data_IF_432487014338
#
_entry.id   IF_432487014338
#
_cell.length_a   1.000
_cell.length_b   1.000
_cell.length_c   1.000
_cell.angle_alpha   90.00
_cell.angle_beta   90.00
_cell.angle_gamma   90.00
#
_symmetry.space_group_name_H-M   'P 1'
#
loop_
_entity.id
_entity.type
_entity.pdbx_description
1 polymer ?
#
# COMPACT_ATOMS: atom_id res chain seq x y z
N UNK A 1 0.84 -27.51 21.45
CA UNK A 1 1.19 -26.28 20.28
C UNK A 1 -0.60 -26.11 19.81
N UNK A 2 -0.67 -24.68 19.76
CA UNK A 2 -2.30 -24.34 19.28
C UNK A 2 -2.22 -24.66 17.74
N UNK A 3 -2.91 -24.90 17.36
CA UNK A 3 -3.29 -25.45 15.76
C UNK A 3 -4.17 -24.44 14.77
N UNK A 4 -3.29 -23.72 13.94
CA UNK A 4 -4.13 -22.29 13.04
C UNK A 4 -5.19 -22.89 12.30
N UNK A 5 -6.52 -22.14 12.77
CA UNK A 5 -7.44 -22.20 11.73
C UNK A 5 -7.19 -21.53 10.33
N UNK A 6 -7.98 -21.83 9.41
CA UNK A 6 -8.34 -21.10 8.05
C UNK A 6 -8.49 -19.71 8.17
N UNK A 7 -9.60 -19.09 8.80
CA UNK A 7 -9.40 -18.00 9.55
C UNK A 7 -8.80 -17.21 10.22
N UNK A 8 -7.89 -17.66 10.97
CA UNK A 8 -6.72 -16.96 11.90
C UNK A 8 -5.65 -16.69 10.32
N UNK A 9 -5.83 -17.58 9.35
CA UNK A 9 -4.77 -17.51 8.37
C UNK A 9 -5.41 -16.52 7.80
N UNK A 10 -6.32 -16.42 7.54
CA UNK A 10 -7.14 -15.14 6.38
C UNK A 10 -7.31 -13.72 7.12
N UNK A 11 -6.95 -13.95 8.70
CA UNK A 11 -6.66 -12.63 8.93
C UNK A 11 -5.50 -11.91 9.51
N UNK A 12 -4.19 -12.95 8.98
CA UNK A 12 -2.72 -13.05 8.93
C UNK A 12 -2.69 -12.27 7.61
N UNK A 13 -3.12 -12.79 6.54
CA UNK A 13 -2.95 -12.45 4.99
C UNK A 13 -4.19 -10.98 4.97
N UNK A 14 -4.70 -10.13 5.81
CA UNK A 14 -5.69 -9.56 5.49
C UNK A 14 -4.94 -8.37 6.46
N UNK A 15 -4.09 -8.18 7.28
CA UNK A 15 -3.77 -7.51 8.26
C UNK A 15 -3.01 -6.66 7.78
N UNK A 16 -3.70 -5.26 8.05
CA UNK A 16 -2.75 -4.06 7.58
C UNK A 16 -1.89 -3.70 8.85
N UNK A 17 -1.47 -4.15 9.51
CA UNK A 17 -0.69 -3.58 10.63
C UNK A 17 0.62 -3.45 10.26
N UNK A 18 1.08 -1.87 10.20
CA UNK A 18 2.37 -1.38 9.84
C UNK A 18 3.31 -1.32 10.62
N UNK A 19 4.21 -2.55 10.66
CA UNK A 19 5.70 -2.77 11.63
C UNK A 19 6.54 -1.42 11.60
N UNK A 20 6.62 -0.76 10.57
CA UNK A 20 7.17 0.61 10.29
C UNK A 20 6.94 1.68 11.08
N UNK A 21 5.49 1.63 10.78
CA UNK A 21 4.67 3.00 11.17
C UNK A 21 4.81 2.43 12.73
N UNK A 22 4.58 1.48 13.80
CA UNK A 22 4.82 1.16 15.16
C UNK A 22 6.33 1.75 15.23
N UNK A 23 7.25 1.49 14.67
CA UNK A 23 8.93 2.02 15.09
C UNK A 23 9.16 3.32 14.88
N UNK A 24 8.20 4.06 14.22
CA UNK A 24 8.97 4.93 13.78
C UNK A 24 8.14 6.17 13.82
N UNK A 25 6.91 5.92 14.19
CA UNK A 25 5.85 6.83 14.70
C UNK A 25 6.30 7.55 16.57
N UNK A 26 6.91 6.75 17.23
CA UNK A 26 7.19 7.50 18.34
C UNK A 26 8.44 8.45 18.04
N UNK A 27 9.20 8.64 17.39
CA UNK A 27 10.19 9.40 16.87
C UNK A 27 9.43 10.91 16.13
N UNK A 28 8.36 10.78 15.54
CA UNK A 28 7.53 11.67 15.09
C UNK A 28 6.91 12.21 15.96
N UNK A 29 6.41 11.51 17.07
CA UNK A 29 6.17 12.46 17.97
C UNK A 29 6.27 12.75 19.12
N UNK A 30 7.79 12.59 19.26
CA UNK A 30 8.20 13.10 20.11
C UNK A 30 9.40 14.48 19.63
N UNK A 31 8.97 14.93 18.62
CA UNK A 31 9.33 16.44 18.43
C UNK A 31 8.33 17.38 18.40
N UNK A 32 9.14 18.19 19.35
CA UNK A 32 8.05 19.66 19.55
C UNK A 32 7.68 20.39 18.27
N UNK A 33 6.49 20.42 18.07
CA UNK A 33 6.02 21.23 16.50
C UNK A 33 5.62 22.63 17.45
N UNK A 34 5.63 23.15 18.52
CA UNK A 34 5.24 24.27 18.86
C UNK A 34 3.76 24.46 18.93
N UNK A 35 3.72 26.31 19.33
CA UNK A 35 1.88 26.65 19.40
C UNK A 35 1.60 26.24 17.58
N UNK A 36 1.43 25.28 17.25
CA UNK A 36 0.72 24.65 16.04
C UNK A 36 -0.69 24.80 16.17
N UNK A 37 -1.50 25.55 15.45
CA UNK A 37 -2.85 25.41 15.31
C UNK A 37 -3.60 24.57 13.88
N UNK A 38 -4.79 24.36 14.11
CA UNK A 38 -5.49 24.13 12.78
C UNK A 38 -5.29 22.39 12.13
N UNK A 39 -4.81 22.09 10.85
CA UNK A 39 -4.64 21.35 10.75
C UNK A 39 -3.38 20.58 10.96
N UNK A 40 -2.00 21.25 11.52
CA UNK A 40 -1.30 20.31 12.03
C UNK A 40 -1.38 19.59 13.47
N UNK A 41 -2.13 20.78 14.06
CA UNK A 41 -2.91 19.82 15.79
C UNK A 41 -3.42 18.80 15.39
N UNK A 42 -4.22 18.90 14.58
CA UNK A 42 -5.22 17.48 14.49
C UNK A 42 -4.55 16.45 13.69
N UNK A 43 -3.73 16.31 12.77
CA UNK A 43 -2.88 15.95 12.21
C UNK A 43 -2.11 14.87 13.14
N UNK A 44 -1.49 15.61 13.99
CA UNK A 44 -0.56 15.23 15.45
C UNK A 44 -1.58 14.51 16.59
N UNK A 45 -3.08 14.87 16.64
CA UNK A 45 -3.50 14.22 17.59
C UNK A 45 -4.46 13.23 16.86
N UNK A 46 -4.21 12.57 15.02
CA UNK A 46 -4.62 11.48 14.64
C UNK A 46 -3.68 10.45 14.67
N UNK A 47 -2.27 11.14 14.57
CA UNK A 47 -0.68 9.92 15.09
C UNK A 47 -0.82 9.94 16.31
N UNK A 48 -1.09 10.37 17.52
CA UNK A 48 -1.17 9.83 18.66
C UNK A 48 -2.15 8.69 19.11
N UNK A 49 -3.45 9.06 18.23
CA UNK A 49 -4.30 7.80 18.92
C UNK A 49 -4.47 6.70 17.56
N UNK A 50 -3.36 6.93 16.90
CA UNK A 50 -2.56 5.85 15.97
C UNK A 50 -2.53 4.59 16.45
N UNK A 51 -3.04 3.74 15.97
CA UNK A 51 -2.02 2.11 16.40
C UNK A 51 -1.75 1.30 15.57
N UNK A 52 -0.82 2.01 14.19
CA UNK A 52 0.03 1.68 13.40
C UNK A 52 -1.05 0.50 12.22
N UNK A 53 -2.19 0.23 12.01
CA UNK A 53 -3.11 0.13 11.37
C UNK A 53 -3.81 0.70 10.17
N UNK A 54 -3.04 0.12 8.96
CA UNK A 54 -2.97 1.06 7.65
C UNK A 54 -4.52 0.73 7.12
N UNK A 55 -5.77 1.12 7.90
CA UNK A 55 -7.11 0.49 7.88
C UNK A 55 -7.18 2.11 6.36
N UNK A 56 -8.33 1.38 5.33
CA UNK A 56 -8.77 2.09 4.59
C UNK A 56 -9.64 3.38 4.88
N UNK A 57 -10.27 3.50 5.84
CA UNK A 57 -10.93 5.07 6.09
C UNK A 57 -9.86 5.69 7.22
N UNK A 58 -8.55 5.12 7.42
CA UNK A 58 -7.84 6.23 8.47
C UNK A 58 -7.20 7.04 7.96
N UNK A 59 -7.47 8.30 8.73
CA UNK A 59 -6.91 9.44 8.50
C UNK A 59 -5.34 9.63 8.94
N UNK A 60 -5.20 9.23 10.05
CA UNK A 60 -4.14 8.67 10.75
C UNK A 60 -3.13 8.24 9.73
N UNK A 61 -3.36 7.19 8.75
CA UNK A 61 -2.05 6.59 7.42
C UNK A 61 -2.25 7.75 6.82
N UNK A 62 -2.89 8.54 5.87
CA UNK A 62 -2.88 9.17 4.72
C UNK A 62 -1.42 10.29 5.73
N UNK A 63 -1.85 10.72 6.73
CA UNK A 63 -1.00 11.86 7.13
C UNK A 63 0.53 10.98 7.27
N UNK A 64 0.30 9.77 8.51
CA UNK A 64 1.70 9.42 7.97
C UNK A 64 2.33 9.00 6.96
N UNK A 65 1.81 8.46 5.64
CA UNK A 65 2.53 8.57 4.64
C UNK A 65 2.90 9.28 4.11
N UNK A 66 1.82 10.65 4.42
CA UNK A 66 2.65 12.01 4.00
C UNK A 66 4.03 12.25 4.71
N UNK A 67 4.05 12.05 5.57
CA UNK A 67 5.58 12.83 6.81
C UNK A 67 6.51 12.04 6.20
N UNK A 68 6.53 10.75 6.06
CA UNK A 68 7.25 9.74 5.86
C UNK A 68 8.20 10.39 4.21
N UNK A 69 7.08 10.35 3.59
CA UNK A 69 7.59 11.04 2.12
C UNK A 69 8.02 12.11 2.30
N UNK A 70 7.73 13.67 2.60
CA UNK A 70 8.52 14.69 3.20
C UNK A 70 9.92 14.17 3.63
N UNK A 71 9.72 13.24 4.81
CA UNK A 71 10.79 13.11 5.19
C UNK A 71 12.22 12.47 4.47
N UNK A 72 11.36 11.58 3.82
CA UNK A 72 12.67 10.87 2.95
C UNK A 72 13.03 11.76 1.35
N UNK A 73 12.71 12.99 1.37
CA UNK A 73 12.70 14.41 0.31
C UNK A 73 13.67 15.09 1.06
N UNK A 74 13.25 15.23 2.67
CA UNK A 74 14.15 16.04 3.29
C UNK A 74 16.03 15.52 3.67
N UNK A 75 15.58 14.32 3.55
CA UNK A 75 17.09 13.28 4.29
C UNK A 75 17.90 13.27 3.01
N UNK A 76 17.14 13.32 1.69
CA UNK A 76 18.56 12.54 0.29
C UNK A 76 17.91 14.00 -0.64
N UNK A 77 17.09 14.54 -0.36
CA UNK A 77 16.71 15.52 -1.63
C UNK A 77 17.91 16.24 -1.58
N UNK A 78 18.72 17.21 -1.01
CA UNK A 78 19.45 17.74 -1.57
C UNK A 78 20.88 17.53 -2.50
N UNK A 79 21.67 16.37 -1.83
CA UNK A 79 22.71 15.27 -2.08
C UNK A 79 21.97 14.99 -3.71
N UNK A 80 20.94 13.79 -3.62
CA UNK A 80 20.51 13.39 -5.66
C UNK A 80 20.53 14.54 -5.97
N UNK A 81 19.71 16.31 -5.09
CA UNK A 81 19.35 16.99 -6.32
C UNK A 81 21.11 17.56 -7.06
N UNK A 82 22.17 16.90 -6.08
CA UNK A 82 22.81 17.64 -7.38
C UNK A 82 23.36 17.43 -8.59
N UNK A 83 23.10 15.87 -8.29
CA UNK A 83 22.95 14.21 -9.32
C UNK A 83 22.17 15.17 -10.83
N UNK A 84 21.09 15.71 -10.03
CA UNK A 84 19.61 16.10 -11.07
C UNK A 84 18.18 15.16 -10.66
N UNK A 85 17.72 15.94 -11.19
CA UNK A 85 16.05 14.84 -11.07
C UNK A 85 15.68 14.07 -10.98
N UNK A 86 16.27 13.32 -12.01
CA UNK A 86 16.49 11.92 -12.44
C UNK A 86 16.62 10.63 -11.47
N UNK A 87 18.02 11.17 -10.91
CA UNK A 87 18.51 10.45 -9.40
C UNK A 87 17.31 10.84 -8.30
N UNK A 88 16.63 11.72 -8.22
CA UNK A 88 15.88 11.64 -7.15
C UNK A 88 14.44 10.68 -7.42
N UNK A 89 14.02 10.70 -8.75
CA UNK A 89 13.14 10.33 -9.10
C UNK A 89 13.26 8.79 -9.08
N UNK A 90 14.69 8.11 -9.48
CA UNK A 90 14.95 7.08 -8.88
C UNK A 90 15.01 6.07 -7.94
N UNK A 91 15.55 7.23 -6.87
CA UNK A 91 15.35 7.06 -5.84
C UNK A 91 14.26 6.65 -5.12
N UNK A 92 13.38 8.10 -5.40
CA UNK A 92 11.99 7.78 -4.84
C UNK A 92 10.75 6.85 -5.31
N UNK A 93 11.46 6.25 -6.80
CA UNK A 93 10.78 4.65 -7.20
C UNK A 93 11.25 3.72 -6.39
N UNK A 94 12.40 3.28 -5.45
CA UNK A 94 12.22 2.35 -4.80
C UNK A 94 11.33 2.09 -3.64
N UNK A 95 11.30 0.83 -2.96
CA UNK A 95 10.46 0.73 -2.06
C UNK A 95 10.42 0.22 -1.20
N UNK A 96 11.71 -0.05 -0.63
CA UNK A 96 12.36 -0.56 0.48
C UNK A 96 13.24 0.27 1.23
N UNK A 97 14.44 0.75 -0.07
CA UNK A 97 15.77 1.08 0.47
C UNK A 97 15.70 2.11 1.69
N UNK A 98 14.77 3.35 1.13
CA UNK A 98 15.07 4.78 1.93
C UNK A 98 14.14 4.28 3.21
N UNK A 99 13.08 3.30 3.16
CA UNK A 99 12.44 3.14 5.01
C UNK A 99 13.14 2.30 5.85
N UNK A 100 13.92 1.45 5.39
CA UNK A 100 15.03 1.10 6.26
C UNK A 100 16.18 1.88 6.53
N UNK A 101 17.03 2.61 6.00
CA UNK A 101 17.83 3.53 6.35
C UNK A 101 17.58 4.17 7.04
N UNK A 102 15.79 5.15 6.76
CA UNK A 102 15.35 6.20 7.41
C UNK A 102 14.95 5.14 9.00
N UNK A 103 14.76 4.08 9.28
CA UNK A 103 14.42 3.95 10.23
C UNK A 103 15.64 3.86 11.75
N UNK A 104 16.68 3.36 10.92
CA UNK A 104 18.24 3.43 11.30
C UNK A 104 18.52 4.40 11.74
N UNK A 105 18.44 5.92 10.65
CA UNK A 105 18.83 6.96 11.10
C UNK A 105 17.85 7.84 12.53
N UNK A 106 16.22 7.85 11.85
CA UNK A 106 15.44 7.77 13.10
C UNK A 106 15.79 7.05 14.65
N UNK A 107 16.48 5.75 14.65
CA UNK A 107 16.92 5.26 15.90
C UNK A 107 18.33 6.07 16.39
N UNK A 108 19.05 6.08 15.89
CA UNK A 108 20.48 6.84 15.63
C UNK A 108 20.71 8.12 15.96
N UNK A 109 19.89 8.59 15.53
CA UNK A 109 19.79 10.31 15.67
C UNK A 109 20.85 11.26 14.51
N UNK A 110 21.15 10.11 14.35
CA UNK A 110 23.05 10.67 13.44
C UNK A 110 22.65 10.28 11.86
N UNK A 111 23.18 10.40 11.21
CA UNK A 111 23.61 10.50 9.87
C UNK A 111 24.09 11.55 9.46
N UNK A 112 25.18 11.46 8.32
CA UNK A 112 25.39 12.28 7.07
C UNK A 112 24.64 12.98 6.26
N UNK A 113 23.42 12.24 6.08
CA UNK A 113 22.33 12.58 5.21
C UNK A 113 21.41 13.46 6.08
N UNK A 114 21.31 13.76 7.05
CA UNK A 114 21.08 15.21 7.44
C UNK A 114 21.46 16.27 7.66
N UNK A 115 22.25 16.72 7.44
CA UNK A 115 23.08 17.75 6.96
C UNK A 115 22.24 18.18 5.10
N UNK A 116 22.28 19.61 5.63
CA UNK A 116 21.83 20.35 4.41
C UNK A 116 23.24 20.83 3.81
N UNK A 117 23.49 19.93 2.36
CA UNK A 117 24.98 20.41 1.81
C UNK A 117 24.54 22.19 1.41
N UNK A 118 23.28 22.90 1.48
CA UNK A 118 23.19 24.50 0.98
C UNK A 118 23.50 25.21 1.75
N UNK A 119 23.18 24.88 3.34
CA UNK A 119 23.22 25.50 4.86
C UNK A 119 25.00 25.28 4.85
N UNK A 120 25.58 26.32 4.92
CA UNK A 120 27.16 26.84 4.69
C UNK A 120 27.78 26.79 6.27
N UNK A 121 27.64 26.80 7.13
CA UNK A 121 27.41 27.61 8.50
C UNK A 121 26.45 26.31 9.56
N UNK A 122 25.75 25.52 9.42
CA UNK A 122 24.47 24.79 10.01
C UNK A 122 24.48 23.54 9.40
N UNK A 123 24.64 22.66 10.85
CA UNK A 123 24.74 21.04 10.72
C UNK A 123 23.29 20.70 11.43
N UNK A 124 22.20 20.33 10.51
CA UNK A 124 20.77 20.37 10.82
C UNK A 124 20.86 18.73 11.82
N UNK A 125 19.49 19.19 12.38
CA UNK A 125 19.46 17.84 13.83
C UNK A 125 17.89 17.23 12.72
N UNK A 126 18.09 15.81 13.89
CA UNK A 126 17.11 14.83 12.94
C UNK A 126 15.59 15.17 13.85
N UNK A 127 15.37 16.14 14.67
CA UNK A 127 14.03 16.91 15.09
C UNK A 127 13.64 17.89 14.02
N UNK A 128 14.75 18.47 13.70
CA UNK A 128 14.73 19.65 12.85
C UNK A 128 13.79 19.17 11.60
N UNK A 129 14.23 18.17 10.87
CA UNK A 129 14.19 17.32 9.85
C UNK A 129 12.93 16.84 9.60
N UNK A 130 12.51 15.96 10.84
CA UNK A 130 10.88 15.70 11.19
C UNK A 130 9.81 16.54 11.41
N UNK A 131 10.45 18.10 12.26
CA UNK A 131 9.49 19.11 12.04
C UNK A 131 9.11 19.29 10.45
N UNK A 132 10.17 19.96 10.17
CA UNK A 132 10.10 20.33 8.44
C UNK A 132 8.95 19.30 7.75
N UNK A 133 9.50 18.09 7.84
CA UNK A 133 8.38 16.94 6.61
C UNK A 133 7.28 17.18 7.46
N UNK A 134 6.66 17.22 9.30
CA UNK A 134 5.41 17.08 9.38
C UNK A 134 4.91 18.18 8.94
N UNK A 135 5.36 19.42 9.15
CA UNK A 135 4.85 20.44 8.35
C UNK A 135 4.18 20.97 7.04
N UNK A 136 5.07 19.87 6.20
CA UNK A 136 5.24 20.06 4.56
C UNK A 136 4.02 19.02 4.23
N UNK A 137 4.43 18.02 5.10
CA UNK A 137 3.59 16.71 4.46
C UNK A 137 2.09 16.68 5.05
N UNK A 138 1.70 17.67 6.04
CA UNK A 138 0.19 18.46 6.49
C UNK A 138 -0.36 19.46 4.99
N UNK A 139 0.93 20.56 4.64
CA UNK A 139 0.00 21.24 3.41
C UNK A 139 0.07 20.29 2.74
N UNK A 140 1.17 20.08 2.09
CA UNK A 140 0.55 18.86 0.48
C UNK A 140 -0.29 18.36 0.51
N UNK A 141 -0.97 17.77 1.91
CA UNK A 141 -2.58 17.32 1.81
C UNK A 141 -3.85 18.14 1.94
N UNK A 142 -3.25 19.04 2.55
CA UNK A 142 -4.39 20.35 2.25
C UNK A 142 -4.25 20.69 0.73
N UNK A 143 -3.41 20.86 0.33
CA UNK A 143 -3.37 21.41 -1.36
C UNK A 143 -3.70 20.32 -1.95
N UNK A 144 -3.57 18.84 -2.38
CA UNK A 144 -4.11 17.94 -2.63
C UNK A 144 -5.68 17.05 -2.39
N UNK A 145 -6.27 17.41 -0.65
CA UNK A 145 -7.59 17.01 -0.48
C UNK A 145 -8.31 18.22 0.30
N UNK A 146 -7.57 19.01 -0.28
CA UNK A 146 -8.69 20.16 0.37
C UNK A 146 -8.38 20.27 1.95
N UNK A 147 -8.71 21.45 2.63
CA UNK A 147 -8.48 21.99 4.01
C UNK A 147 -9.07 21.27 5.25
N UNK A 148 -9.99 20.32 4.69
CA UNK A 148 -10.49 19.14 6.17
C UNK A 148 -9.92 18.00 6.36
N UNK A 149 -9.40 18.03 6.70
CA UNK A 149 -8.31 16.70 7.18
C UNK A 149 -9.48 15.44 7.90
N UNK A 150 -10.67 15.52 8.21
CA UNK A 150 -11.40 14.75 8.56
C UNK A 150 -12.09 13.71 6.68
N UNK A 151 -11.50 14.70 6.03
CA UNK A 151 -11.52 14.15 4.39
C UNK A 151 -10.64 12.75 4.16
N UNK A 152 -9.61 13.40 5.01
CA UNK A 152 -8.04 12.48 4.06
C UNK A 152 -7.76 11.06 4.25
N UNK A 153 -8.60 10.17 3.75
CA UNK A 153 -9.25 8.49 4.19
C UNK A 153 -7.48 8.14 2.73
N UNK A 154 -7.15 7.14 3.65
CA UNK A 154 -5.72 6.53 3.17
C UNK A 154 -6.80 5.48 2.24
N UNK A 155 -7.54 5.03 1.72
CA UNK A 155 -8.38 4.44 0.13
C UNK A 155 -8.73 5.15 -0.59
N UNK A 156 -9.12 6.56 -0.40
CA UNK A 156 -9.14 7.45 -1.80
C UNK A 156 -7.78 8.20 -2.03
N UNK A 157 -6.49 8.18 -1.41
CA UNK A 157 -5.16 8.24 -1.66
C UNK A 157 -4.88 6.94 -2.48
N UNK A 158 -4.87 5.72 -1.39
CA UNK A 158 -4.19 4.70 -2.03
C UNK A 158 -5.69 3.88 -2.63
N UNK A 159 -5.63 4.14 -3.76
CA UNK A 159 -6.79 3.22 -4.88
C UNK A 159 -5.85 2.25 -5.60
N UNK A 160 -6.63 1.17 -5.84
CA UNK A 160 -5.92 -0.09 -6.92
C UNK A 160 -6.68 -0.20 -8.01
N UNK A 161 -6.30 0.35 -9.48
CA UNK A 161 -6.46 -0.06 -10.63
C UNK A 161 -6.10 -1.37 -11.23
N UNK A 162 -6.45 -2.73 -11.89
CA UNK A 162 -6.27 -3.69 -12.23
C UNK A 162 -6.24 -2.89 -13.81
N UNK A 163 -5.30 -2.45 -14.60
CA UNK A 163 -4.84 -1.69 -16.24
C UNK A 163 -5.01 -2.69 -16.74
N UNK A 164 -5.81 -2.91 -17.94
CA UNK A 164 -5.67 -3.81 -19.64
C UNK A 164 -4.11 -3.12 -20.13
N UNK A 165 -3.64 -3.87 -20.60
CA UNK A 165 -2.73 -3.00 -21.56
C UNK A 165 -3.32 -2.53 -22.57
N UNK A 166 -4.26 -2.40 -23.14
CA UNK A 166 -5.08 -1.94 -23.91
C UNK A 166 -5.62 -0.68 -23.65
N UNK A 167 -5.70 -0.87 -22.30
CA UNK A 167 -6.81 0.57 -21.56
C UNK A 167 -5.97 2.25 -22.10
N UNK A 168 -4.80 1.69 -22.49
CA UNK A 168 -3.87 2.78 -23.00
C UNK A 168 -4.59 3.70 -24.05
N UNK A 169 -4.97 2.76 -24.78
CA UNK A 169 -6.00 3.55 -26.09
C UNK A 169 -7.48 3.65 -25.25
N UNK A 170 -7.64 5.00 -25.38
CA UNK A 170 -8.83 5.92 -24.88
C UNK A 170 -10.48 5.07 -25.17
N UNK A 171 -10.17 4.84 -26.22
CA UNK A 171 -11.62 4.41 -27.04
C UNK A 171 -11.57 3.00 -26.91
N UNK A 172 -10.72 2.06 -26.82
CA UNK A 172 -10.98 0.92 -26.55
C UNK A 172 -11.24 0.64 -24.74
N UNK A 173 -10.89 1.19 -23.94
CA UNK A 173 -11.06 1.66 -22.34
C UNK A 173 -12.50 1.80 -22.34
N UNK A 174 -13.11 2.85 -23.08
CA UNK A 174 -14.36 3.60 -22.89
C UNK A 174 -15.88 2.41 -23.89
N UNK A 175 -14.99 1.55 -24.94
CA UNK A 175 -15.66 0.95 -25.64
C UNK A 175 -16.24 -0.48 -24.79
N UNK A 176 -14.80 -0.94 -24.09
CA UNK A 176 -14.77 -2.40 -23.49
C UNK A 176 -14.68 -2.49 -21.72
N UNK A 177 -14.44 -1.06 -21.34
CA UNK A 177 -14.26 -1.49 -19.80
C UNK A 177 -13.12 -2.43 -19.48
N UNK A 178 -12.17 -2.03 -20.02
CA UNK A 178 -11.03 -3.39 -19.87
C UNK A 178 -10.59 -3.33 -18.67
N UNK A 179 -10.77 -1.91 -17.46
CA UNK A 179 -9.39 -2.09 -16.27
C UNK A 179 -10.91 -2.10 -15.60
N UNK A 180 -10.18 -2.56 -14.30
CA UNK A 180 -10.93 -3.40 -13.00
C UNK A 180 -10.36 -2.27 -12.11
N UNK A 181 -11.57 -1.65 -11.29
CA UNK A 181 -11.50 -0.55 -10.78
C UNK A 181 -12.18 0.99 -10.52
N UNK A 182 -11.84 1.42 -9.73
CA UNK A 182 -10.74 1.65 -8.98
C UNK A 182 -11.22 1.15 -7.26
N UNK A 183 -10.85 0.56 -7.04
CA UNK A 183 -10.73 -0.16 -5.56
C UNK A 183 -10.44 0.45 -4.04
N UNK A 184 -10.90 1.42 -3.32
CA UNK A 184 -10.20 1.96 -1.99
C UNK A 184 -9.43 0.49 -1.40
N UNK A 185 -7.99 0.65 -0.86
CA UNK A 185 -7.47 -0.25 -0.36
C UNK A 185 -6.52 -0.06 0.46
N UNK A 186 -6.54 -0.77 1.94
CA UNK A 186 -5.69 -0.45 3.02
C UNK A 186 -4.14 -0.53 2.61
N UNK A 187 -3.45 -0.97 4.20
CA UNK A 187 -2.29 -1.58 3.76
C UNK A 187 -1.33 -0.51 3.54
N UNK A 188 0.27 -1.17 2.87
CA UNK A 188 0.87 -0.32 2.36
C UNK A 188 2.36 -1.40 2.25
N UNK A 189 3.39 -1.10 1.61
CA UNK A 189 4.19 -1.97 1.10
C UNK A 189 4.92 -2.34 2.96
N UNK A 190 4.45 -2.41 3.59
CA UNK A 190 5.12 -2.56 5.20
C UNK A 190 3.94 -3.56 6.04
N UNK A 191 2.84 -3.62 5.31
CA UNK A 191 1.64 -4.38 6.08
C UNK A 191 1.83 -5.75 5.57
N UNK A 192 1.72 -7.22 6.39
CA UNK A 192 1.07 -8.27 5.78
C UNK A 192 0.08 -8.33 4.35
N UNK A 193 -1.11 -7.68 4.41
CA UNK A 193 -1.93 -7.38 2.98
C UNK A 193 -1.26 -6.19 2.53
N UNK A 194 -0.11 -6.94 1.15
CA UNK A 194 0.75 -5.87 1.38
C UNK A 194 0.00 -4.55 -0.17
N UNK A 195 0.46 -3.48 -0.08
CA UNK A 195 -0.23 -2.57 -1.08
C UNK A 195 0.89 -1.58 -1.77
N UNK A 196 1.70 -1.80 -2.47
CA UNK A 196 2.89 -1.44 -3.01
C UNK A 196 2.67 0.19 -3.74
N UNK A 197 3.04 1.55 -3.18
CA UNK A 197 3.27 2.86 -4.25
C UNK A 197 4.83 3.09 -4.32
N UNK A 198 4.71 4.47 -5.02
CA UNK A 198 5.74 5.17 -5.35
C UNK A 198 5.52 6.27 -4.78
N UNK A 199 6.66 7.05 -3.98
CA UNK A 199 6.97 8.54 -3.84
C UNK A 199 6.90 9.10 -4.72
N UNK A 200 7.03 9.27 -6.28
CA UNK A 200 6.85 9.68 -7.25
C UNK A 200 5.21 10.05 -7.66
N UNK A 201 4.56 9.11 -7.88
CA UNK A 201 3.04 8.89 -7.90
C UNK A 201 2.52 8.65 -6.23
N UNK A 202 2.69 9.89 -4.98
CA UNK A 202 2.21 9.02 -4.28
C UNK A 202 0.45 8.88 -3.65
N UNK A 203 1.03 7.82 -3.03
CA UNK A 203 -0.34 6.83 -2.61
C UNK A 203 -0.76 5.75 -3.27
N UNK A 204 -0.86 6.02 -4.27
CA UNK A 204 -1.36 4.90 -5.54
C UNK A 204 -1.05 3.79 -5.16
N UNK A 205 -1.79 2.62 -5.33
CA UNK A 205 -1.41 1.06 -5.01
C UNK A 205 -1.01 0.95 -6.37
N UNK A 206 0.23 0.41 -6.86
CA UNK A 206 0.76 -0.31 -7.88
C UNK A 206 1.13 -1.30 -7.67
N UNK A 207 1.42 -2.06 -6.65
CA UNK A 207 1.68 -3.47 -6.07
C UNK A 207 1.00 -4.28 -5.14
N UNK A 208 0.96 -5.05 -5.18
CA UNK A 208 -0.26 -6.08 -4.24
C UNK A 208 -0.01 -7.57 -4.80
N UNK A 209 -0.91 -8.54 -3.57
CA UNK A 209 -0.59 -9.63 -3.92
C UNK A 209 -1.16 -10.06 -4.88
N UNK A 210 -0.28 -11.01 -6.21
CA UNK A 210 -1.19 -11.51 -7.05
C UNK A 210 -2.34 -12.81 -6.73
N UNK A 211 -2.49 -13.10 -5.72
CA UNK A 211 -3.12 -14.51 -5.30
C UNK A 211 -3.24 -14.69 -3.79
N UNK A 212 -4.26 -14.40 -3.39
CA UNK A 212 -4.64 -15.30 -1.96
C UNK A 212 -4.75 -16.87 -2.00
N UNK A 213 -4.46 -17.58 -1.40
CA UNK A 213 -4.42 -18.92 -1.09
C UNK A 213 -3.96 -19.57 0.56
N UNK A 214 -5.01 -20.12 0.90
CA UNK A 214 -5.23 -21.05 2.04
C UNK A 214 -5.19 -22.63 1.97
N UNK A 215 -4.43 -23.18 2.18
CA UNK A 215 -4.04 -24.87 2.02
C UNK A 215 -4.36 -25.62 3.38
N UNK A 216 -5.50 -26.32 3.74
CA UNK A 216 -5.41 -26.84 4.91
C UNK A 216 -5.05 -28.17 5.04
N UNK A 217 -4.30 -28.67 4.85
CA UNK A 217 -3.41 -30.34 4.71
C UNK A 217 -4.17 -31.13 5.20
N UNK A 218 -4.81 -31.10 6.30
CA UNK A 218 -5.91 -31.92 6.52
C UNK A 218 -7.00 -31.91 5.90
N UNK A 219 -7.36 -31.08 5.18
CA UNK A 219 -8.80 -31.17 4.07
C UNK A 219 -8.53 -30.62 2.80
N UNK A 220 -7.87 -30.87 1.81
CA UNK A 220 -7.18 -30.43 0.78
C UNK A 220 -8.62 -29.84 -0.29
N UNK A 221 -10.07 -30.20 -0.05
CA UNK A 221 -11.23 -30.03 -0.69
C UNK A 221 -11.60 -28.42 -0.09
N UNK A 222 -11.04 -28.04 1.12
CA UNK A 222 -11.46 -26.98 1.65
C UNK A 222 -10.33 -25.69 1.32
N UNK A 223 -9.25 -25.81 0.38
CA UNK A 223 -8.33 -24.87 0.13
C UNK A 223 -9.48 -23.50 -0.41
N UNK A 224 -9.11 -22.36 0.20
CA UNK A 224 -9.57 -21.44 0.04
C UNK A 224 -8.65 -20.35 -0.95
N UNK A 225 -8.88 -19.80 -2.24
CA UNK A 225 -7.67 -19.35 -3.04
C UNK A 225 -8.57 -17.93 -3.53
N UNK A 226 -7.95 -17.02 -3.73
CA UNK A 226 -9.00 -15.00 -4.88
C UNK A 226 -7.53 -15.19 -5.33
N UNK A 227 -8.06 -14.41 -6.64
CA UNK A 227 -7.27 -13.82 -7.36
C UNK A 227 -8.05 -11.80 -7.74
N UNK A 228 -7.19 -11.35 -8.38
CA UNK A 228 -7.61 -9.80 -8.14
C UNK A 228 -8.55 -9.17 -8.98
N UNK A 229 -8.66 -10.19 -10.29
CA UNK A 229 -9.67 -10.08 -11.20
C UNK A 229 -10.20 -11.08 -11.42
N UNK A 230 -9.96 -12.03 -12.71
CA UNK A 230 -10.74 -13.15 -13.06
C UNK A 230 -9.30 -13.48 -13.83
N UNK A 231 -10.14 -15.17 -14.30
CA UNK A 231 -9.05 -15.99 -14.87
C UNK A 231 -9.80 -15.89 -16.17
N UNK A 232 -10.28 -15.07 -16.94
CA UNK A 232 -10.25 -14.51 -18.30
C UNK A 232 -9.41 -13.69 -18.44
N UNK A 233 -8.78 -13.53 -19.95
CA UNK A 233 -8.45 -12.36 -20.57
C UNK A 233 -9.12 -11.57 -21.24
N UNK A 234 -10.24 -12.35 -21.78
CA UNK A 234 -11.16 -11.80 -22.15
C UNK A 234 -11.81 -11.06 -21.99
N UNK A 235 -12.41 -9.67 -22.41
CA UNK A 235 -13.07 -8.53 -21.59
C UNK A 235 -15.04 -9.15 -21.53
N UNK A 236 -14.93 -9.50 -22.51
CA UNK A 236 -16.31 -10.23 -22.46
C UNK A 236 -16.94 -11.58 -22.03
N UNK A 237 -15.89 -12.33 -21.54
CA UNK A 237 -16.03 -13.35 -20.63
C UNK A 237 -16.52 -13.11 -19.11
N UNK A 238 -17.43 -14.14 -18.78
CA UNK A 238 -18.35 -13.67 -16.94
C UNK A 238 -17.22 -13.58 -16.34
N UNK A 239 -15.80 -14.23 -16.49
CA UNK A 239 -14.74 -14.53 -15.75
C UNK A 239 -13.92 -13.69 -16.03
N UNK A 240 -14.39 -12.77 -16.55
CA UNK A 240 -12.80 -11.30 -16.52
C UNK A 240 -12.04 -10.78 -15.55
N UNK A 241 -13.49 -10.25 -14.33
CA UNK A 241 -13.62 -9.87 -13.29
C UNK A 241 -14.25 -10.42 -12.26
N UNK A 242 -14.79 -11.58 -11.99
CA UNK A 242 -15.88 -12.09 -10.99
C UNK A 242 -15.29 -12.34 -10.04
N UNK A 243 -13.87 -12.33 -9.51
CA UNK A 243 -13.25 -12.14 -8.37
C UNK A 243 -12.89 -10.96 -7.53
N UNK A 244 -13.02 -9.95 -8.20
CA UNK A 244 -12.31 -8.32 -7.98
C UNK A 244 -12.74 -8.07 -6.36
N UNK A 245 -14.16 -8.42 -6.61
CA UNK A 245 -15.01 -7.87 -5.73
C UNK A 245 -13.97 -8.47 -3.94
N UNK A 246 -14.73 -9.87 -4.54
CA UNK A 246 -14.21 -11.01 -3.28
C UNK A 246 -12.98 -10.97 -3.03
N UNK A 247 -11.71 -10.08 -4.06
CA UNK A 247 -10.21 -10.53 -3.55
C UNK A 247 -10.24 -9.23 -2.51
N UNK A 248 -10.95 -7.83 -3.16
CA UNK A 248 -11.07 -6.42 -2.38
C UNK A 248 -11.38 -6.24 -1.11
N UNK A 249 -12.74 -7.47 -0.72
CA UNK A 249 -13.66 -7.68 0.40
C UNK A 249 -12.65 -8.27 1.29
N UNK A 250 -11.59 -9.00 1.09
CA UNK A 250 -11.51 -10.52 1.88
C UNK A 250 -11.64 -11.72 2.31
N UNK A 251 -12.62 -11.68 0.64
CA UNK A 251 -13.24 -12.94 0.69
C UNK A 251 -12.40 -14.27 -0.29
N UNK A 252 -12.29 -14.93 -0.12
CA UNK A 252 -12.53 -16.49 -0.66
C UNK A 252 -13.14 -17.01 -1.39
N UNK A 253 -12.78 -17.92 -2.50
CA UNK A 253 -13.56 -19.10 -3.23
C UNK A 253 -12.96 -20.82 -2.65
N UNK A 254 -13.46 -21.37 -2.55
CA UNK A 254 -13.32 -22.71 -2.28
C UNK A 254 -12.68 -23.16 -3.65
N UNK A 255 -11.51 -23.95 -3.77
CA UNK A 255 -10.83 -24.70 -4.62
C UNK A 255 -10.85 -26.41 -4.09
N UNK A 256 -11.84 -26.84 -4.93
CA UNK A 256 -11.94 -28.61 -4.83
C UNK A 256 -10.62 -29.23 -5.03
N UNK A 257 -10.40 -30.32 -4.54
CA UNK A 257 -9.07 -31.17 -5.03
C UNK A 257 -9.58 -32.66 -5.23
N UNK A 258 -10.59 -33.32 -4.78
CA UNK A 258 -10.79 -34.33 -5.04
C UNK A 258 -11.66 -34.93 -6.34
N UNK A 259 -10.98 -35.57 -7.25
CA UNK A 259 -10.87 -36.04 -8.71
C UNK A 259 -12.48 -36.79 -9.03
N UNK A 260 -13.11 -37.41 -7.91
CA UNK A 260 -14.60 -37.95 -7.78
C UNK A 260 -15.37 -36.73 -7.85
N UNK A 261 -15.16 -35.91 -6.92
CA UNK A 261 -15.88 -34.52 -6.69
C UNK A 261 -16.07 -33.86 -8.07
N UNK A 262 -14.81 -33.47 -8.77
CA UNK A 262 -14.65 -33.13 -9.89
C UNK A 262 -15.16 -33.32 -11.46
N UNK A 263 -15.70 -34.57 -11.13
CA UNK A 263 -15.86 -35.68 -12.48
C UNK A 263 -16.96 -35.92 -12.21
N UNK A 264 -17.68 -36.10 -10.82
CA UNK A 264 -19.18 -35.91 -10.71
C UNK A 264 -19.76 -34.63 -10.56
N UNK A 265 -19.76 -33.32 -10.44
CA UNK A 265 -20.13 -32.07 -10.36
C UNK A 265 -20.69 -31.82 -11.37
N UNK A 266 -21.98 -31.11 -11.49
CA UNK A 266 -22.63 -30.60 -12.74
C UNK A 266 -21.64 -28.88 -12.66
N UNK A 267 -21.37 -28.53 -11.73
CA UNK A 267 -20.44 -27.07 -11.55
C UNK A 267 -19.49 -27.07 -12.34
N UNK A 268 -18.47 -28.32 -12.93
CA UNK A 268 -17.63 -28.19 -13.74
C UNK A 268 -17.90 -28.33 -15.19
N UNK A 269 -17.59 -27.57 -16.03
CA UNK A 269 -17.13 -28.19 -17.69
C UNK A 269 -15.88 -29.18 -17.88
N UNK A 270 -15.99 -30.28 -18.91
CA UNK A 270 -15.33 -31.18 -19.08
C UNK A 270 -14.29 -30.84 -20.40
N UNK A 271 -13.32 -30.72 -20.65
CA UNK A 271 -12.60 -30.70 -21.67
C UNK A 271 -11.84 -32.01 -21.84
N UNK A 272 -11.87 -32.67 -23.02
CA UNK A 272 -10.81 -33.65 -23.40
C UNK A 272 -10.38 -33.84 -24.38
N UNK A 273 -8.95 -33.54 -24.32
CA UNK A 273 -7.86 -33.43 -25.17
C UNK A 273 -7.32 -34.59 -25.93
N UNK A 274 -7.98 -34.76 -26.97
CA UNK A 274 -7.20 -36.36 -27.53
C UNK A 274 -6.07 -35.92 -28.73
N UNK A 275 -5.02 -36.74 -28.66
CA UNK A 275 -3.91 -36.56 -30.04
C UNK A 275 -4.70 -36.94 -31.45
N UNK A 276 -4.48 -36.02 -31.81
CA UNK A 276 -4.72 -36.49 -33.62
C UNK A 276 -3.70 -37.59 -34.04
N UNK A 277 -4.25 -39.08 -34.37
CA UNK A 277 -3.39 -39.57 -35.18
C UNK A 277 -2.72 -39.14 -36.01
#
# INVERSE_FOLDING_TARGET
MKMITIEEMKSIQLDYTSKFAIEVLPHILMTELGNEEGNLKKAYTFLKNWDGVESVDSEATLVFHSIIRSLVIGVYGDELGLLGQNYIDSFMSLKYLHSRNLREILKTGSSSWIDNIYTKEKFEIISELIRDAVIKGVKDMEERYGPNISNWKWGDAHSLTHKHLLSKVTILEKLFSLSVGPFRSGGSAKSPNAGGYSYNDPFKQKAGASMRRIVDLSNMNETQCVIPTGQSGLPSSPHYRDQAEMFHSGQYRTTRFNENYIRSSTEFKHLILTPKL
#
